data_IF_472621791359
#
_entry.id   IF_472621791359
#
_cell.length_a   1.000
_cell.length_b   1.000
_cell.length_c   1.000
_cell.angle_alpha   90.00
_cell.angle_beta   90.00
_cell.angle_gamma   90.00
#
_symmetry.space_group_name_H-M   'P 1'
#
loop_
_entity.id
_entity.type
_entity.pdbx_description
1 polymer ?
#
# COMPACT_ATOMS: atom_id res chain seq x y z
N UNK A 1 -1.07 24.51 -3.67
CA UNK A 1 -2.16 22.84 -3.52
C UNK A 1 -1.04 22.46 -2.37
N UNK A 2 -0.96 22.48 -0.88
CA UNK A 2 -0.21 22.26 -0.26
C UNK A 2 -0.85 20.79 0.47
N UNK A 3 -0.63 19.39 -0.35
CA UNK A 3 -1.14 18.35 -0.26
C UNK A 3 -0.21 17.48 0.89
N UNK A 4 -1.39 16.78 1.84
CA UNK A 4 -0.32 15.94 2.99
C UNK A 4 0.65 14.97 2.75
N UNK A 5 0.64 14.23 1.40
CA UNK A 5 1.77 13.42 0.44
C UNK A 5 2.59 14.67 0.14
N UNK A 6 2.47 15.49 -0.16
CA UNK A 6 4.14 16.58 -0.63
C UNK A 6 4.57 17.40 0.48
N UNK A 7 4.18 17.36 2.07
CA UNK A 7 4.91 18.27 3.13
C UNK A 7 5.71 17.30 3.38
N UNK A 8 5.33 15.61 3.70
CA UNK A 8 6.54 14.84 4.38
C UNK A 8 7.31 14.78 3.38
N UNK A 9 7.34 14.92 1.97
CA UNK A 9 8.56 14.55 1.54
C UNK A 9 9.84 15.42 0.70
N UNK A 10 9.17 16.68 1.09
CA UNK A 10 10.26 18.00 0.53
C UNK A 10 11.06 17.98 1.82
N UNK A 11 12.30 17.27 2.03
CA UNK A 11 13.50 17.80 2.81
C UNK A 11 14.15 18.65 1.62
N UNK A 12 14.56 19.90 2.07
CA UNK A 12 15.58 20.74 0.85
C UNK A 12 16.69 19.99 0.62
N UNK A 13 16.65 20.69 -1.00
CA UNK A 13 17.72 19.98 -1.55
C UNK A 13 18.63 21.04 -2.35
N UNK A 14 19.73 21.16 -2.64
CA UNK A 14 20.46 21.06 -3.61
C UNK A 14 20.37 20.32 -5.35
N UNK A 15 19.90 21.67 -5.94
CA UNK A 15 19.86 21.38 -7.21
C UNK A 15 20.30 20.04 -8.06
N UNK A 16 20.44 18.68 -7.76
CA UNK A 16 20.93 18.12 -8.76
C UNK A 16 20.16 17.35 -9.76
N UNK A 17 20.35 17.59 -11.18
CA UNK A 17 19.46 17.27 -12.17
C UNK A 17 19.06 15.76 -12.04
N UNK A 18 19.13 15.16 -11.44
CA UNK A 18 19.41 13.72 -11.54
C UNK A 18 18.72 13.30 -10.49
N UNK A 19 18.38 14.03 -9.28
CA UNK A 19 17.67 14.15 -8.15
C UNK A 19 15.98 15.14 -8.71
N UNK A 20 15.74 15.75 -9.84
CA UNK A 20 15.16 16.55 -10.31
C UNK A 20 14.13 15.08 -11.02
N UNK A 21 15.37 14.53 -12.06
CA UNK A 21 14.46 13.43 -12.76
C UNK A 21 14.00 12.62 -11.64
N UNK A 22 14.34 12.06 -10.83
CA UNK A 22 14.09 10.86 -10.19
C UNK A 22 12.63 11.32 -9.16
N UNK A 23 12.58 12.97 -8.79
CA UNK A 23 11.58 13.95 -8.30
C UNK A 23 10.42 13.54 -9.61
N UNK A 24 10.30 13.82 -10.47
CA UNK A 24 9.40 13.76 -11.73
C UNK A 24 8.86 12.67 -11.60
N UNK A 25 9.66 11.54 -11.90
CA UNK A 25 9.22 10.40 -12.04
C UNK A 25 8.21 9.55 -10.79
N UNK A 26 8.88 10.14 -9.79
CA UNK A 26 8.08 9.85 -8.08
C UNK A 26 6.94 10.78 -8.73
N UNK A 27 6.59 11.52 -8.97
CA UNK A 27 5.07 12.16 -9.12
C UNK A 27 4.30 11.86 -9.59
N UNK A 28 5.05 11.09 -11.89
CA UNK A 28 3.92 10.50 -11.78
C UNK A 28 3.59 9.13 -11.45
N UNK A 29 4.16 8.48 -10.57
CA UNK A 29 4.16 7.63 -9.90
C UNK A 29 3.01 7.40 -8.79
N UNK A 30 3.52 8.43 -8.03
CA UNK A 30 2.24 8.57 -7.07
C UNK A 30 0.75 9.28 -7.50
N UNK A 31 0.85 10.00 -8.47
CA UNK A 31 -0.34 10.39 -9.39
C UNK A 31 -1.17 8.93 -9.45
N UNK A 32 -0.55 8.17 -10.07
CA UNK A 32 -0.75 6.52 -10.03
C UNK A 32 -1.38 5.85 -9.16
N UNK A 33 -0.91 6.04 -8.24
CA UNK A 33 -1.19 5.32 -7.04
C UNK A 33 -2.25 5.64 -6.67
N UNK A 34 -2.46 7.31 -6.55
CA UNK A 34 -3.45 7.95 -5.60
C UNK A 34 -4.38 7.30 -6.66
N UNK A 35 -4.52 6.98 -7.82
CA UNK A 35 -5.73 6.88 -9.37
C UNK A 35 -6.38 4.98 -9.05
N UNK A 36 -4.96 4.53 -9.02
CA UNK A 36 -5.63 3.25 -8.64
C UNK A 36 -6.21 2.95 -7.20
N UNK A 37 -5.61 3.40 -6.16
CA UNK A 37 -6.26 3.67 -5.27
C UNK A 37 -7.42 4.20 -4.72
N UNK A 38 -8.03 4.84 -5.65
CA UNK A 38 -9.94 5.80 -5.50
C UNK A 38 -8.95 6.55 -4.67
N UNK A 39 -8.35 7.69 -4.46
CA UNK A 39 -8.15 8.11 -3.44
C UNK A 39 -7.88 9.82 -4.17
N UNK A 40 -8.66 10.32 -5.51
CA UNK A 40 -8.59 10.94 -5.98
C UNK A 40 -9.15 12.55 -5.25
N UNK A 41 -10.32 12.18 -4.71
CA UNK A 41 -11.34 13.31 -4.38
C UNK A 41 -10.90 13.07 -2.38
N UNK A 42 -10.28 12.77 -2.07
CA UNK A 42 -9.56 12.33 -0.78
C UNK A 42 -7.98 13.29 -0.41
N UNK A 43 -7.77 13.56 -1.11
CA UNK A 43 -6.20 14.18 -0.85
C UNK A 43 -5.87 15.27 0.24
N UNK A 44 -6.82 16.13 0.62
CA UNK A 44 -7.33 17.32 1.51
C UNK A 44 -7.99 16.29 2.76
N UNK A 45 -8.62 15.15 2.99
CA UNK A 45 -9.28 14.39 3.98
C UNK A 45 -8.27 14.59 5.15
N UNK A 46 -8.69 14.76 6.21
CA UNK A 46 -8.04 14.98 7.16
C UNK A 46 -8.31 13.07 7.94
N UNK A 47 -7.17 12.49 8.52
CA UNK A 47 -7.52 10.88 8.96
C UNK A 47 -8.74 10.44 9.38
N UNK A 48 -9.44 11.78 10.58
CA UNK A 48 -10.72 11.31 11.51
C UNK A 48 -11.62 11.48 9.83
N UNK A 49 -11.80 11.99 8.72
CA UNK A 49 -12.36 12.10 7.95
C UNK A 49 -13.23 10.77 6.78
N UNK A 50 -11.67 9.80 7.10
CA UNK A 50 -11.72 8.87 6.07
C UNK A 50 -12.26 7.60 7.05
N UNK A 51 -13.08 6.75 6.01
CA UNK A 51 -13.29 4.86 6.51
C UNK A 51 -11.96 4.69 6.77
N UNK A 52 -12.49 3.12 7.25
CA UNK A 52 -11.48 2.63 8.10
C UNK A 52 -10.60 2.04 6.23
N UNK A 53 -11.47 1.45 5.51
CA UNK A 53 -11.23 0.87 4.26
C UNK A 53 -10.17 2.30 3.38
N UNK A 54 -10.79 3.50 4.02
CA UNK A 54 -10.17 4.39 3.17
C UNK A 54 -8.67 5.14 3.92
N UNK A 55 -8.72 4.68 5.26
CA UNK A 55 -7.63 4.81 6.03
C UNK A 55 -6.26 3.88 5.29
N UNK A 56 -7.32 2.43 5.43
CA UNK A 56 -6.29 1.40 4.95
C UNK A 56 -5.63 1.42 3.20
N UNK A 57 -6.32 2.20 2.90
CA UNK A 57 -5.83 2.74 0.99
C UNK A 57 -4.67 3.33 1.49
N UNK A 58 -4.93 4.51 2.37
CA UNK A 58 -3.94 5.40 2.66
C UNK A 58 -2.88 4.79 2.83
N UNK A 59 -2.59 3.75 3.90
CA UNK A 59 -1.24 3.46 4.29
C UNK A 59 -0.85 2.73 3.23
N UNK A 60 -2.00 1.72 2.06
CA UNK A 60 -1.04 1.34 1.32
C UNK A 60 -0.82 2.04 0.19
N UNK A 61 -0.81 3.66 -0.24
CA UNK A 61 -0.12 4.41 -0.67
C UNK A 61 0.89 4.88 -0.19
N UNK A 62 0.47 5.16 0.68
CA UNK A 62 2.33 5.71 1.20
C UNK A 62 3.69 4.74 1.29
N UNK A 63 2.88 3.27 1.68
CA UNK A 63 4.00 2.11 1.25
C UNK A 63 4.32 2.15 0.15
N UNK A 64 3.40 2.13 -0.79
CA UNK A 64 3.91 1.77 -2.45
C UNK A 64 4.50 3.23 -3.26
N UNK A 65 4.56 4.57 -2.36
CA UNK A 65 5.11 6.13 -2.69
C UNK A 65 6.50 6.08 -2.60
N UNK A 66 6.96 4.65 -1.33
CA UNK A 66 8.28 4.61 -0.88
C UNK A 66 9.61 3.87 -2.38
N UNK A 67 8.48 3.32 -3.06
CA UNK A 67 8.78 2.17 -4.26
C UNK A 67 9.99 1.02 -3.44
N UNK A 68 9.63 0.43 -2.84
CA UNK A 68 10.37 -0.63 -1.62
C UNK A 68 10.42 -1.54 -2.66
N UNK A 69 11.34 -3.05 -2.21
CA UNK A 69 11.13 -4.11 -2.69
C UNK A 69 10.26 -4.62 -2.52
N UNK A 70 10.15 -5.02 -1.48
CA UNK A 70 9.15 -5.49 -0.33
C UNK A 70 7.64 -4.46 0.57
N UNK A 71 6.54 -5.12 0.28
CA UNK A 71 5.64 -4.45 1.16
C UNK A 71 5.19 -5.46 2.11
N UNK A 72 5.39 -5.22 3.66
CA UNK A 72 4.53 -6.01 4.80
C UNK A 72 3.60 -5.64 5.08
N UNK A 73 2.61 -6.19 5.10
CA UNK A 73 0.93 -6.34 5.61
C UNK A 73 0.76 -7.43 6.76
N UNK A 74 0.83 -6.60 8.20
CA UNK A 74 0.29 -7.45 9.06
C UNK A 74 -1.45 -7.09 9.42
N UNK A 75 -2.14 -8.23 9.53
CA UNK A 75 -3.51 -8.02 9.55
C UNK A 75 -4.21 -6.88 8.70
N UNK A 76 -3.74 -6.74 7.16
CA UNK A 76 -4.33 -5.32 6.71
C UNK A 76 -5.98 -5.17 6.61
N UNK A 77 -6.61 -6.30 6.94
CA UNK A 77 -7.90 -6.52 7.02
C UNK A 77 -8.53 -6.08 8.26
N UNK A 78 -7.96 -6.76 9.70
CA UNK A 78 -8.20 -7.68 10.51
C UNK A 78 -9.57 -6.15 11.62
N UNK A 79 -9.33 -5.17 10.97
CA UNK A 79 -10.61 -4.23 11.57
C UNK A 79 -11.50 -3.65 10.40
N UNK A 80 -11.50 -4.14 9.95
CA UNK A 80 -12.43 -3.85 8.38
C UNK A 80 -13.72 -5.12 8.45
N UNK A 81 -15.02 -4.58 7.97
CA UNK A 81 -16.16 -5.75 7.73
C UNK A 81 -15.81 -6.70 6.43
N UNK A 82 -16.65 -7.24 5.93
CA UNK A 82 -15.85 -8.61 5.19
C UNK A 82 -16.07 -7.77 3.73
N UNK A 83 -17.11 -6.83 3.40
CA UNK A 83 -16.74 -6.31 2.06
C UNK A 83 -15.63 -5.54 2.05
N UNK A 84 -15.17 -4.25 2.59
CA UNK A 84 -14.41 -3.40 2.92
C UNK A 84 -13.28 -4.10 2.62
N UNK A 85 -13.33 -6.01 3.48
CA UNK A 85 -11.85 -6.26 3.43
C UNK A 85 -11.54 -7.08 2.11
N UNK A 86 -12.66 -7.63 1.55
CA UNK A 86 -12.15 -7.98 0.08
C UNK A 86 -12.10 -6.99 -0.64
N UNK A 87 -12.90 -5.77 -0.76
CA UNK A 87 -12.00 -4.49 -1.55
C UNK A 87 -10.87 -4.45 -1.38
N UNK A 88 -10.38 -4.01 -0.01
CA UNK A 88 -8.84 -3.58 0.18
C UNK A 88 -7.82 -4.78 0.09
N UNK A 89 -8.27 -6.05 -0.05
CA UNK A 89 -6.86 -7.33 -0.55
C UNK A 89 -7.20 -7.43 -1.74
N UNK A 90 -8.28 -6.92 -2.80
CA UNK A 90 -8.66 -6.92 -4.43
C UNK A 90 -8.08 -6.05 -4.68
N UNK A 91 -7.89 -5.05 -3.92
CA UNK A 91 -6.57 -3.68 -4.36
C UNK A 91 -5.31 -4.00 -4.26
N UNK A 92 -4.87 -3.99 -3.38
CA UNK A 92 -3.75 -5.23 -2.92
C UNK A 92 -2.47 -5.67 -3.94
N UNK A 93 -3.49 -6.77 -4.42
CA UNK A 93 -3.48 -7.70 -5.63
C UNK A 93 -3.36 -6.74 -6.86
N UNK A 94 -4.52 -6.19 -7.44
CA UNK A 94 -4.17 -5.35 -8.26
C UNK A 94 -2.90 -3.89 -8.39
N UNK A 95 -2.31 -3.82 -7.04
CA UNK A 95 -1.27 -2.81 -6.97
C UNK A 95 0.31 -3.70 -6.74
N UNK A 96 0.38 -4.72 -6.44
CA UNK A 96 1.39 -5.47 -6.41
C UNK A 96 1.45 -5.79 -8.00
N UNK A 97 0.83 -6.46 -8.89
CA UNK A 97 0.81 -6.66 -10.19
C UNK A 97 1.39 -4.96 -11.05
N UNK A 98 0.51 -3.86 -10.50
CA UNK A 98 0.76 -3.20 -11.65
C UNK A 98 1.64 -2.39 -11.41
N UNK A 99 2.61 -2.60 -10.22
CA UNK A 99 3.81 -1.85 -9.66
C UNK A 99 5.05 -2.36 -9.62
N UNK A 100 4.87 -3.77 -9.85
CA UNK A 100 5.76 -5.22 -9.47
C UNK A 100 5.93 -5.15 -8.26
N UNK A 101 5.17 -5.36 -7.04
CA UNK A 101 5.95 -5.23 -5.69
C UNK A 101 5.50 -6.52 -5.16
N UNK A 102 6.63 -7.03 -4.63
CA UNK A 102 6.19 -7.71 -3.96
C UNK A 102 5.52 -8.08 -2.22
N UNK A 103 4.38 -8.46 -1.79
CA UNK A 103 3.65 -8.45 -0.89
C UNK A 103 4.05 -9.30 0.23
N UNK A 104 4.12 -9.09 1.34
CA UNK A 104 4.33 -10.34 2.62
C UNK A 104 3.29 -9.89 3.12
N UNK A 105 2.10 -11.03 3.25
CA UNK A 105 1.25 -10.62 4.14
C UNK A 105 0.97 -11.54 5.64
N UNK A 106 0.56 -11.26 6.57
CA UNK A 106 1.08 -12.46 7.76
C UNK A 106 -0.65 -12.00 8.09
N UNK A 107 -1.65 -13.04 7.99
CA UNK A 107 -3.27 -13.27 8.51
C UNK A 107 -3.18 -14.33 8.93
N UNK A 108 -4.24 -14.66 10.40
CA UNK A 108 -4.82 -15.89 10.51
C UNK A 108 -6.08 -16.20 10.16
N UNK A 109 -6.20 -15.68 8.48
CA UNK A 109 -7.72 -15.74 8.38
C UNK A 109 -7.56 -16.61 6.98
N UNK A 110 -8.09 -17.80 6.78
CA UNK A 110 -7.33 -19.25 6.00
C UNK A 110 -7.98 -18.50 4.37
N UNK A 111 -9.12 -18.21 4.30
CA UNK A 111 -10.16 -17.15 2.96
C UNK A 111 -8.82 -16.16 2.50
N UNK A 112 -8.61 -15.30 2.91
CA UNK A 112 -7.33 -14.19 3.20
C UNK A 112 -6.16 -15.23 2.11
N UNK A 113 -5.68 -16.15 3.40
CA UNK A 113 -4.20 -16.60 2.96
C UNK A 113 -4.44 -17.08 1.29
N UNK A 114 -5.57 -17.79 1.22
CA UNK A 114 -5.98 -18.80 -0.36
C UNK A 114 -6.03 -17.76 -1.71
N UNK A 115 -5.65 -16.12 -1.35
CA UNK A 115 -5.47 -14.75 -2.31
C UNK A 115 -4.17 -14.56 -2.82
N UNK A 116 -3.37 -15.25 -1.85
CA UNK A 116 -1.64 -15.21 -2.51
C UNK A 116 -1.25 -15.89 -3.74
N UNK A 117 -0.17 -15.82 -4.04
CA UNK A 117 0.11 -16.54 -5.04
C UNK A 117 1.14 -17.88 -3.79
N UNK A 118 1.42 -17.44 -3.18
CA UNK A 118 2.56 -18.30 -2.17
C UNK A 118 1.90 -18.42 -0.81
N UNK A 119 1.58 -19.45 -0.06
CA UNK A 119 1.00 -19.49 1.23
C UNK A 119 2.55 -20.48 2.55
N UNK A 120 2.67 -19.62 3.20
CA UNK A 120 3.71 -20.28 4.04
C UNK A 120 2.94 -20.31 5.65
N UNK A 121 3.04 -21.52 5.72
CA UNK A 121 2.54 -21.82 7.14
C UNK A 121 3.48 -22.17 8.49
N UNK A 122 3.13 -21.15 8.94
CA UNK A 122 3.89 -21.35 10.80
C UNK A 122 3.12 -21.42 11.35
N UNK A 123 3.53 -22.59 12.48
CA UNK A 123 3.18 -23.00 13.61
C UNK A 123 4.11 -23.13 14.61
N UNK A 124 4.29 -22.29 16.36
CA UNK A 124 5.37 -22.85 16.97
C UNK A 124 6.47 -21.89 16.62
N UNK A 125 6.52 -21.01 15.88
CA UNK A 125 7.95 -20.68 15.20
C UNK A 125 8.68 -21.58 14.06
N UNK A 126 7.97 -22.85 13.81
CA UNK A 126 8.25 -23.50 12.81
C UNK A 126 7.59 -23.49 10.96
N UNK A 127 7.86 -23.20 10.30
CA UNK A 127 7.54 -23.57 9.01
C UNK A 127 6.88 -25.33 8.81
N UNK A 128 5.55 -25.38 8.42
CA UNK A 128 4.98 -26.37 8.67
C UNK A 128 4.65 -27.03 6.87
N UNK A 129 4.16 -25.81 6.45
CA UNK A 129 3.97 -26.38 4.96
C UNK A 129 4.20 -25.02 4.28
N UNK A 130 4.37 -25.35 3.20
CA UNK A 130 4.53 -24.46 2.13
C UNK A 130 4.10 -24.57 0.44
N UNK A 131 3.01 -24.00 -0.42
CA UNK A 131 2.46 -24.06 -1.16
C UNK A 131 2.32 -22.83 -2.38
#
# INVERSE_FOLDING_TARGET
MDNLFYKSCIGLATVDLNRVHNILINIENRKQIVQTLGLDDRLDALPNQLSGGQQQRVAIARALAAAPAIILADEPTGNLDSKTSQDVLSLLKVTSQKFAQTIVMITHNEEIAQMADRIIRIEDGRIVSQN
#
